data_IF_213947766543
#
_entry.id   IF_213947766543
#
_cell.length_a   1.000
_cell.length_b   1.000
_cell.length_c   1.000
_cell.angle_alpha   90.00
_cell.angle_beta   90.00
_cell.angle_gamma   90.00
#
_symmetry.space_group_name_H-M   'P 1'
#
loop_
_entity.id
_entity.type
_entity.pdbx_description
1 polymer ?
#
# COMPACT_ATOMS: atom_id res chain seq x y z
N UNK A 1 3.42 22.41 2.59
CA UNK A 1 2.57 21.03 2.51
C UNK A 1 3.30 20.15 3.13
N UNK A 2 2.96 19.12 3.60
CA UNK A 2 3.56 18.19 4.49
C UNK A 2 4.01 16.79 3.49
N UNK A 3 4.67 16.41 2.81
CA UNK A 3 5.25 15.21 2.23
C UNK A 3 4.60 13.95 2.44
N UNK A 4 4.26 12.76 1.86
CA UNK A 4 3.87 11.78 2.23
C UNK A 4 5.67 11.19 2.58
N UNK A 5 5.46 9.89 3.38
CA UNK A 5 6.25 9.25 4.48
C UNK A 5 6.40 8.19 4.52
N UNK A 6 7.22 7.21 4.64
CA UNK A 6 6.93 5.43 4.93
C UNK A 6 7.07 5.95 6.40
N UNK A 7 5.78 5.39 7.00
CA UNK A 7 6.01 4.98 8.43
C UNK A 7 6.77 3.29 8.44
N UNK A 8 6.31 1.98 7.91
CA UNK A 8 6.83 0.77 7.85
C UNK A 8 6.64 0.08 6.79
N UNK A 9 7.73 -0.57 6.81
CA UNK A 9 7.42 -1.27 5.91
C UNK A 9 7.63 -2.73 6.36
N UNK A 10 6.41 -3.57 5.90
CA UNK A 10 6.31 -4.84 6.41
C UNK A 10 6.00 -6.19 5.34
N UNK A 11 6.72 -6.84 6.19
CA UNK A 11 6.82 -8.27 4.95
C UNK A 11 6.70 -9.62 5.96
N UNK A 12 6.05 -10.65 5.10
CA UNK A 12 6.22 -12.46 6.07
C UNK A 12 6.07 -13.09 4.55
N UNK A 13 6.83 -14.16 4.94
CA UNK A 13 6.68 -15.40 4.24
C UNK A 13 5.02 -15.62 3.33
N UNK A 14 4.76 -15.33 4.02
CA UNK A 14 2.90 -15.56 3.84
C UNK A 14 1.78 -15.35 4.93
N UNK A 15 0.62 -15.05 4.44
CA UNK A 15 -0.62 -14.53 5.65
C UNK A 15 -0.08 -12.97 6.43
N UNK A 16 -0.70 -12.95 7.03
CA UNK A 16 -1.03 -12.15 8.26
C UNK A 16 -0.55 -12.23 9.50
N UNK A 17 0.00 -11.58 10.79
CA UNK A 17 0.58 -10.38 10.34
C UNK A 17 1.52 -10.04 9.37
N UNK A 18 1.98 -8.88 8.80
CA UNK A 18 3.75 -8.66 8.64
C UNK A 18 4.16 -7.87 9.45
N UNK A 19 5.37 -8.22 9.34
CA UNK A 19 6.23 -7.72 10.36
C UNK A 19 6.79 -6.75 9.67
N UNK A 20 7.39 -5.63 10.46
CA UNK A 20 7.88 -4.80 10.27
C UNK A 20 9.65 -4.62 9.84
N UNK A 21 10.52 -3.99 8.87
CA UNK A 21 11.18 -3.95 8.26
C UNK A 21 11.98 -2.84 8.28
N UNK A 22 13.31 -2.02 8.52
CA UNK A 22 13.85 -0.98 8.70
C UNK A 22 14.30 -0.56 7.46
N UNK A 23 14.47 -1.57 6.64
CA UNK A 23 14.64 -1.26 4.77
C UNK A 23 14.63 -2.39 4.27
N UNK A 24 14.14 -2.43 3.01
CA UNK A 24 13.85 -3.81 2.68
C UNK A 24 14.21 -3.38 0.84
N UNK A 25 14.86 -4.53 -0.07
CA UNK A 25 14.65 -4.49 -1.38
C UNK A 25 13.33 -4.71 -2.03
N UNK A 26 13.13 -4.32 -3.52
CA UNK A 26 12.19 -4.13 -4.05
C UNK A 26 12.30 -4.43 -5.23
N UNK A 27 11.59 -5.44 -6.01
CA UNK A 27 11.68 -6.10 -7.26
C UNK A 27 10.58 -5.72 -8.20
N UNK A 28 10.39 -5.85 -9.12
CA UNK A 28 9.21 -6.41 -10.10
C UNK A 28 7.94 -7.04 -9.05
N UNK A 29 8.25 -8.41 -8.57
CA UNK A 29 7.14 -8.99 -8.15
C UNK A 29 6.93 -8.15 -6.87
N UNK A 30 7.71 -7.45 -5.98
CA UNK A 30 7.26 -6.84 -4.86
C UNK A 30 8.37 -6.75 -3.42
N UNK A 31 8.09 -6.70 -2.27
CA UNK A 31 9.08 -6.88 -1.49
C UNK A 31 9.80 -8.08 -1.46
N UNK A 32 11.20 -7.84 -1.60
CA UNK A 32 12.15 -9.35 -1.14
C UNK A 32 11.96 -9.96 0.04
N UNK A 33 11.48 -11.50 -0.20
CA UNK A 33 11.12 -12.15 0.90
C UNK A 33 10.01 -12.14 1.37
N UNK A 34 8.72 -11.07 0.90
CA UNK A 34 7.32 -11.46 0.96
C UNK A 34 6.87 -12.19 0.27
N UNK A 35 5.87 -13.04 1.12
CA UNK A 35 5.08 -14.22 0.03
C UNK A 35 3.28 -13.88 -0.16
N UNK A 36 3.02 -14.31 -1.15
CA UNK A 36 2.33 -13.99 -1.40
C UNK A 36 1.35 -15.54 -1.40
N UNK A 37 -0.17 -15.51 -0.43
CA UNK A 37 -0.51 -17.01 0.05
C UNK A 37 -1.19 -17.88 -1.36
N UNK A 38 -1.54 -17.20 -2.12
CA UNK A 38 -2.37 -17.87 -3.47
C UNK A 38 -1.27 -17.14 -4.88
N UNK A 39 -1.57 -18.35 -5.61
CA UNK A 39 -0.67 -17.58 -7.05
C UNK A 39 -1.49 -16.44 -7.82
N UNK A 40 -2.81 -16.38 -7.65
CA UNK A 40 -3.81 -15.15 -8.33
C UNK A 40 -3.55 -13.97 -6.93
N UNK A 41 -2.92 -14.11 -6.28
CA UNK A 41 -1.90 -12.37 -5.83
C UNK A 41 -0.56 -12.13 -6.14
N UNK A 42 0.05 -12.88 -7.13
CA UNK A 42 1.21 -13.19 -7.85
C UNK A 42 1.20 -11.86 -8.75
N UNK A 43 0.91 -10.85 -9.46
CA UNK A 43 0.70 -10.21 -10.25
C UNK A 43 1.46 -9.22 -10.53
N UNK A 44 2.07 -8.50 -11.59
CA UNK A 44 2.73 -7.17 -11.21
C UNK A 44 2.02 -5.84 -10.66
N UNK A 45 0.41 -6.23 -11.02
CA UNK A 45 -0.73 -4.97 -10.23
C UNK A 45 -0.81 -5.13 -8.63
N UNK A 46 -0.27 -6.23 -8.48
CA UNK A 46 -0.65 -6.22 -7.06
C UNK A 46 1.01 -6.77 -6.42
N UNK A 47 1.69 -6.00 -6.61
CA UNK A 47 3.03 -6.35 -6.08
C UNK A 47 3.66 -5.82 -5.09
N UNK A 48 2.20 -4.66 -4.39
CA UNK A 48 3.30 -3.87 -3.49
C UNK A 48 1.36 -3.37 -2.59
N UNK A 49 0.95 -3.45 -1.62
CA UNK A 49 -0.30 -3.27 -0.90
C UNK A 49 0.22 -2.09 0.30
N UNK A 50 -0.42 -0.86 0.26
CA UNK A 50 0.13 0.19 0.30
C UNK A 50 -0.90 0.75 1.47
N UNK A 51 -1.41 0.86 2.25
CA UNK A 51 -1.84 1.69 3.69
C UNK A 51 -1.49 2.82 4.61
N UNK A 52 -2.97 3.47 4.36
CA UNK A 52 -2.88 4.78 4.73
C UNK A 52 -2.42 4.91 6.62
N UNK A 53 -1.68 4.96 7.43
CA UNK A 53 -1.80 4.69 8.62
C UNK A 53 -2.96 5.88 9.56
N UNK A 54 -2.96 6.86 8.70
CA UNK A 54 -4.47 7.87 9.29
C UNK A 54 -5.60 6.92 9.18
N UNK A 55 -5.76 5.94 8.13
CA UNK A 55 -7.29 4.82 8.27
C UNK A 55 -6.94 3.89 9.13
N UNK A 56 -5.50 3.29 9.91
CA UNK A 56 -5.46 2.50 10.96
C UNK A 56 -5.84 3.32 12.04
N UNK A 57 -5.54 4.63 12.25
CA UNK A 57 -5.80 5.28 13.34
C UNK A 57 -7.30 5.77 13.67
N UNK A 58 -8.15 5.47 12.77
CA UNK A 58 -9.39 5.94 12.72
C UNK A 58 -10.39 4.56 12.73
N UNK A 59 -9.77 3.15 12.13
CA UNK A 59 -10.41 2.21 12.78
C UNK A 59 -10.10 1.68 14.09
N UNK A 60 -9.14 2.13 14.50
CA UNK A 60 -8.42 1.88 15.86
C UNK A 60 -9.19 2.63 16.95
N UNK A 61 -9.67 3.66 16.66
CA UNK A 61 -10.69 4.49 17.00
C UNK A 61 -12.07 4.08 17.14
N UNK A 62 -12.43 2.59 16.49
CA UNK A 62 -13.71 2.33 15.98
C UNK A 62 -13.71 1.01 17.14
N UNK A 63 -12.76 0.99 18.01
CA UNK A 63 -11.95 -0.52 18.35
C UNK A 63 -11.49 -1.64 17.47
N UNK A 64 -10.96 -1.25 17.00
CA UNK A 64 -9.96 -2.76 16.10
C UNK A 64 -8.59 -2.43 16.34
N UNK A 65 -8.00 -3.19 16.72
CA UNK A 65 -6.57 -3.19 17.52
C UNK A 65 -5.54 -3.21 16.16
N UNK A 66 -5.35 -2.52 15.44
CA UNK A 66 -4.64 -2.27 14.13
C UNK A 66 -3.58 -1.99 14.22
N UNK A 67 -1.98 -2.20 13.85
CA UNK A 67 -0.78 -1.65 14.46
C UNK A 67 -0.06 -1.37 12.37
N UNK A 68 0.76 -0.93 12.23
CA UNK A 68 1.74 -1.30 10.89
C UNK A 68 1.56 -2.89 10.43
N UNK A 69 1.19 -3.25 9.57
CA UNK A 69 1.72 -5.17 9.05
C UNK A 69 0.41 -6.03 9.19
N UNK A 70 -0.83 -5.49 10.62
CA UNK A 70 -1.65 -6.01 10.73
C UNK A 70 -2.90 -6.86 9.64
N UNK A 71 -2.88 -5.54 8.71
CA UNK A 71 -4.08 -6.18 7.92
C UNK A 71 -3.27 -6.91 6.43
N UNK A 72 -1.66 -7.06 6.29
CA UNK A 72 -1.15 -7.42 5.14
C UNK A 72 -0.57 -6.55 4.74
N UNK A 73 -0.69 -5.40 4.81
CA UNK A 73 -0.11 -4.08 4.21
C UNK A 73 1.56 -4.52 4.17
N UNK A 74 1.85 -4.01 2.78
CA UNK A 74 3.46 -3.84 2.98
C UNK A 74 3.97 -2.32 3.16
N UNK A 75 3.23 -1.43 2.83
CA UNK A 75 3.65 0.13 3.12
C UNK A 75 2.41 0.35 3.76
N UNK A 76 3.04 1.02 5.29
CA UNK A 76 2.28 2.02 5.79
C UNK A 76 2.47 2.90 5.75
N UNK A 77 2.04 4.50 4.92
CA UNK A 77 2.48 5.26 4.87
C UNK A 77 1.44 6.24 5.82
N UNK A 78 2.62 7.68 5.58
CA UNK A 78 0.95 9.19 6.19
C UNK A 78 0.96 9.75 5.16
N UNK A 79 0.31 10.86 5.16
CA UNK A 79 -0.05 11.86 4.63
C UNK A 79 0.12 11.86 2.71
N UNK A 80 -0.90 10.52 2.38
CA UNK A 80 -0.67 10.34 0.93
C UNK A 80 -2.29 10.10 0.56
N UNK A 81 -3.12 9.52 1.30
CA UNK A 81 -4.69 9.07 1.48
C UNK A 81 -4.12 8.07 -0.21
N UNK A 82 -4.41 7.38 0.00
CA UNK A 82 -3.97 6.42 -1.32
C UNK A 82 -5.56 5.86 -1.62
N UNK A 83 -6.45 5.61 -0.97
CA UNK A 83 -7.44 5.28 -1.13
C UNK A 83 -8.44 6.18 -2.09
N UNK A 84 -8.15 7.55 -1.72
CA UNK A 84 -8.49 8.62 -2.72
C UNK A 84 -7.86 9.24 -3.91
N UNK A 85 -6.42 8.73 -3.98
CA UNK A 85 -5.93 9.03 -5.75
C UNK A 85 -6.46 8.04 -6.48
N UNK A 86 -6.26 8.72 -7.70
CA UNK A 86 -6.34 7.99 -8.86
C UNK A 86 -5.85 7.09 -8.99
N UNK A 87 -6.46 5.87 -9.66
CA UNK A 87 -5.08 4.82 -10.38
C UNK A 87 -4.24 5.31 -11.50
N UNK A 88 -3.11 4.88 -11.49
CA UNK A 88 -2.23 5.39 -12.18
C UNK A 88 -1.19 6.80 -11.83
N UNK A 89 -1.45 7.06 -10.15
CA UNK A 89 -1.12 7.77 -9.58
C UNK A 89 0.53 7.40 -9.75
N UNK A 90 1.18 7.98 -9.52
CA UNK A 90 3.00 7.50 -9.61
C UNK A 90 3.28 7.95 -8.06
N UNK A 91 4.20 7.09 -7.38
CA UNK A 91 4.51 7.71 -5.74
C UNK A 91 6.17 6.93 -6.38
N UNK A 92 6.97 8.23 -5.80
CA UNK A 92 8.14 8.55 -6.30
C UNK A 92 8.98 8.73 -4.51
N UNK A 93 9.93 7.36 -4.53
CA UNK A 93 10.68 7.24 -3.15
C UNK A 93 11.94 7.91 -2.91
N UNK A 94 12.21 8.20 -1.72
CA UNK A 94 13.19 9.42 -1.91
C UNK A 94 15.03 8.18 -2.83
N UNK A 95 14.97 7.26 -2.14
CA UNK A 95 15.82 6.64 -2.49
C UNK A 95 15.99 5.92 -3.96
N UNK A 96 14.77 5.84 -4.53
CA UNK A 96 14.60 6.09 -5.96
C UNK A 96 13.70 4.75 -6.14
N UNK A 97 12.66 4.06 -5.51
CA UNK A 97 12.05 3.52 -6.04
C UNK A 97 10.85 3.74 -6.58
N UNK A 98 10.20 3.61 -7.62
CA UNK A 98 8.71 4.35 -7.91
C UNK A 98 7.87 3.25 -8.23
N UNK A 99 6.59 3.46 -7.51
CA UNK A 99 5.59 2.78 -7.59
C UNK A 99 4.37 3.04 -8.52
N UNK A 100 3.24 2.73 -9.15
CA UNK A 100 2.26 3.26 -9.18
C UNK A 100 1.23 2.34 -8.92
N UNK A 101 0.16 3.46 -8.39
CA UNK A 101 -0.97 2.75 -8.01
C UNK A 101 -2.44 2.02 -9.32
N UNK A 102 -2.40 0.74 -8.71
CA UNK A 102 -2.76 0.00 -9.94
C UNK A 102 -4.20 -0.40 -9.74
N UNK A 103 -4.31 -0.36 -7.95
CA UNK A 103 -5.87 -1.46 -8.15
C UNK A 103 -6.44 -1.29 -6.59
N UNK A 104 -7.71 -0.97 -6.45
CA UNK A 104 -8.12 -0.42 -5.16
C UNK A 104 -8.08 -2.01 -4.19
N UNK A 105 -7.68 -2.20 -3.25
CA UNK A 105 -7.70 -3.27 -2.30
C UNK A 105 -9.08 -3.82 -1.72
N UNK A 106 -9.34 -4.54 -2.32
CA UNK A 106 -11.17 -5.35 -1.37
C UNK A 106 -10.74 -5.90 -0.10
N UNK A 107 -11.69 -5.68 1.45
CA UNK A 107 -11.09 -6.69 1.86
C UNK A 107 -11.72 -7.95 1.73
N UNK A 108 -11.47 -8.88 2.23
CA UNK A 108 -11.44 -10.64 2.13
C UNK A 108 -11.37 -11.06 3.31
N UNK A 109 -11.42 -12.40 3.36
CA UNK A 109 -11.87 -13.03 4.79
C UNK A 109 -10.31 -13.45 5.50
N UNK A 110 -9.28 -12.91 4.64
CA UNK A 110 -8.01 -13.50 5.70
C UNK A 110 -8.40 -12.55 7.00
N UNK A 111 -8.80 -10.95 6.72
CA UNK A 111 -9.20 -10.37 7.79
C UNK A 111 -10.03 -10.37 9.00
N UNK A 112 -10.51 -11.61 8.78
CA UNK A 112 -11.81 -12.30 10.03
C UNK A 112 -10.93 -12.93 11.03
N UNK A 113 -9.70 -13.07 10.79
CA UNK A 113 -8.42 -13.77 11.66
C UNK A 113 -8.38 -12.36 12.90
N UNK A 114 -8.56 -11.29 12.35
CA UNK A 114 -8.34 -10.14 13.17
C UNK A 114 -9.69 -9.83 13.95
N UNK A 115 -11.14 -9.42 13.11
CA UNK A 115 -12.03 -9.66 13.38
C UNK A 115 -12.87 -9.75 12.30
N UNK A 116 -14.24 -10.39 12.56
CA UNK A 116 -14.94 -10.69 11.85
C UNK A 116 -15.99 -9.59 11.22
N UNK A 117 -16.26 -8.54 11.36
CA UNK A 117 -16.67 -7.37 11.66
C UNK A 117 -15.86 -6.51 10.22
N UNK A 118 -14.68 -6.72 10.51
CA UNK A 118 -13.39 -5.65 10.19
C UNK A 118 -13.70 -5.59 8.85
N UNK A 119 -14.03 -6.65 7.99
CA UNK A 119 -14.14 -6.38 6.58
C UNK A 119 -15.26 -5.64 5.78
N UNK A 120 -16.56 -4.99 6.90
CA UNK A 120 -17.13 -4.76 6.48
C UNK A 120 -17.08 -3.05 7.11
N UNK A 121 -16.01 -3.34 7.81
CA UNK A 121 -15.99 -1.56 7.94
C UNK A 121 -14.49 -0.97 7.37
N UNK A 122 -13.52 -1.96 7.15
CA UNK A 122 -12.83 -1.37 6.43
C UNK A 122 -12.73 -1.02 5.14
N UNK A 123 -14.42 -1.01 4.32
CA UNK A 123 -14.53 -0.88 3.06
C UNK A 123 -14.12 0.53 2.34
N UNK A 124 -13.34 0.91 1.61
CA UNK A 124 -12.76 2.10 1.65
C UNK A 124 -11.49 2.63 2.17
N UNK A 125 -11.11 2.09 2.98
CA UNK A 125 -10.12 2.05 3.74
C UNK A 125 -9.17 1.23 4.12
N UNK A 126 -9.25 0.15 2.90
CA UNK A 126 -8.04 -1.31 3.03
C UNK A 126 -7.00 -1.22 2.64
N UNK A 127 -6.49 0.25 1.77
CA UNK A 127 -5.19 0.19 0.89
C UNK A 127 -5.34 0.44 -0.79
N UNK A 128 -4.66 0.31 -1.24
CA UNK A 128 -4.35 0.17 -2.71
C UNK A 128 -3.23 -1.10 -3.33
N UNK A 129 -3.51 -1.62 -3.84
CA UNK A 129 -1.78 -1.80 -4.49
C UNK A 129 -0.70 -0.94 -5.85
N UNK A 130 -0.14 -1.41 -5.71
CA UNK A 130 0.76 -0.89 -6.15
C UNK A 130 1.97 -1.64 -7.58
N UNK A 131 2.17 -1.10 -8.73
CA UNK A 131 2.87 -2.15 -9.49
C UNK A 131 4.19 -1.05 -9.30
N UNK A 132 5.45 -2.37 -9.67
CA UNK A 132 6.95 -1.35 -9.25
C UNK A 132 6.69 -0.69 -11.08
N UNK A 133 7.31 0.38 -11.10
CA UNK A 133 7.91 1.20 -11.78
C UNK A 133 9.98 0.86 -12.37
N UNK A 134 10.34 1.30 -11.08
CA UNK A 134 11.78 1.59 -10.65
C UNK A 134 12.06 0.20 -9.78
N UNK A 135 12.95 -0.25 -9.44
CA UNK A 135 13.55 -1.43 -8.58
C UNK A 135 14.33 -0.13 -7.41
N UNK A 136 14.74 -0.72 -6.36
CA UNK A 136 15.18 -0.31 -5.50
C UNK A 136 15.31 -1.13 -4.16
N UNK A 137 15.28 -0.26 -3.39
CA UNK A 137 16.02 -0.38 -1.88
C UNK A 137 14.75 1.31 -0.96
N UNK A 138 13.91 0.26 0.02
CA UNK A 138 12.78 1.19 0.33
C UNK A 138 13.72 1.20 1.67
N UNK A 139 13.22 2.15 2.49
CA UNK A 139 13.62 2.67 4.05
C UNK A 139 13.23 3.21 4.62
N UNK A 140 12.65 3.25 5.59
CA UNK A 140 11.99 3.60 6.43
C UNK A 140 11.65 4.96 6.87
N UNK A 141 11.02 5.72 6.96
CA UNK A 141 10.88 7.01 7.11
C UNK A 141 11.52 7.99 6.21
N UNK A 142 11.48 7.46 4.92
CA UNK A 142 11.62 8.35 3.34
C UNK A 142 10.70 8.51 2.76
N UNK A 143 10.98 10.07 2.14
CA UNK A 143 9.95 10.72 1.78
C UNK A 143 9.13 10.11 0.45
N UNK A 144 8.26 10.72 0.12
CA UNK A 144 7.54 10.49 -0.79
C UNK A 144 7.13 11.14 -1.47
N UNK A 145 6.94 11.44 -2.83
CA UNK A 145 6.86 12.26 -3.84
C UNK A 145 5.41 11.80 -4.34
N UNK A 146 4.49 12.34 -4.89
CA UNK A 146 3.02 12.13 -5.60
C UNK A 146 3.16 12.80 -6.71
N UNK A 147 2.90 12.18 -7.82
CA UNK A 147 2.64 12.91 -9.05
C UNK A 147 1.63 11.95 -9.39
N UNK A 148 0.67 13.15 -10.33
CA UNK A 148 -0.67 12.29 -10.47
C UNK A 148 -0.87 12.28 -12.15
N UNK A 149 -1.68 11.53 -12.38
CA UNK A 149 -1.60 10.62 -13.74
C UNK A 149 -2.23 11.64 -14.62
N UNK A 150 -1.63 12.05 -16.10
CA UNK A 150 -1.75 13.04 -17.01
C UNK A 150 -2.88 13.01 -17.29
N UNK A 151 -4.26 13.47 -17.29
CA UNK A 151 -5.72 13.49 -17.62
C UNK A 151 -5.01 14.13 -19.25
N UNK A 152 -5.42 13.50 -20.53
CA UNK A 152 -5.12 14.24 -21.36
C UNK A 152 -6.80 14.79 -21.92
N UNK A 153 -6.62 16.11 -22.43
CA UNK A 153 -8.34 16.60 -23.49
C UNK A 153 -8.91 15.70 -24.31
N UNK A 154 -9.94 15.55 -24.10
CA UNK A 154 -10.81 14.72 -25.24
C UNK A 154 -10.54 15.41 -26.62
N UNK A 155 -10.66 15.07 -27.37
CA UNK A 155 -10.75 15.51 -29.00
C UNK A 155 -11.52 16.87 -28.95
N UNK A 156 -12.78 16.99 -28.70
CA UNK A 156 -13.67 17.65 -28.93
C UNK A 156 -13.20 19.05 -27.84
N UNK A 157 -12.16 19.18 -27.05
CA UNK A 157 -11.60 19.87 -25.83
C UNK A 157 -10.45 20.49 -26.49
N UNK A 158 -9.82 20.17 -27.95
CA UNK A 158 -8.63 20.59 -28.27
C UNK A 158 -8.81 21.92 -29.55
#
# INVERSE_FOLDING_TARGET
>A
MSKGQVISINVSPGGIPKISQPMIRVGIEGLEGDGHNHEKQRTPLQAVCIQDVEKLEELKGEGYSLVPGTTGENLTVQNLNVNNLPLGTILRFANGVVLELSKVRKPCYVLDSINPRLKEDIVNRCGTYAKVLCEGVLIQGESIQVVLPVVLPSEGEL
#
